data_IF_208281092987
#
_entry.id   IF_208281092987
#
_cell.length_a   1.000
_cell.length_b   1.000
_cell.length_c   1.000
_cell.angle_alpha   90.00
_cell.angle_beta   90.00
_cell.angle_gamma   90.00
#
_symmetry.space_group_name_H-M   'P 1'
#
loop_
_entity.id
_entity.type
_entity.pdbx_description
1 polymer ?
#
# COMPACT_ATOMS: atom_id res chain seq x y z
N UNK A 1 26.42 -7.08 -4.58
CA UNK A 1 25.51 -7.61 -4.03
C UNK A 1 25.92 -7.58 -2.33
N UNK A 2 24.93 -7.44 -1.27
CA UNK A 2 24.68 -7.55 0.16
C UNK A 2 23.94 -8.48 0.02
N UNK A 3 23.97 -9.69 1.27
CA UNK A 3 23.23 -10.61 1.42
C UNK A 3 21.57 -10.48 1.42
N UNK A 4 21.32 -9.52 2.34
CA UNK A 4 19.94 -9.06 2.29
C UNK A 4 19.24 -8.99 0.56
N UNK A 5 19.78 -8.52 -0.37
CA UNK A 5 19.50 -8.16 -1.86
C UNK A 5 19.20 -9.94 -2.03
N UNK A 6 19.75 -10.78 -1.69
CA UNK A 6 19.63 -11.98 -2.12
C UNK A 6 18.16 -12.71 -1.04
N UNK A 7 18.21 -12.49 0.14
CA UNK A 7 16.93 -12.71 0.98
C UNK A 7 15.66 -12.23 0.16
N UNK A 8 15.87 -10.71 0.24
CA UNK A 8 15.02 -10.60 -0.04
C UNK A 8 14.40 -10.98 -1.76
N UNK A 9 15.25 -11.16 -2.71
CA UNK A 9 15.05 -11.08 -4.09
C UNK A 9 14.26 -12.71 -4.17
N UNK A 10 14.92 -13.28 -2.72
CA UNK A 10 14.20 -14.62 -2.92
C UNK A 10 13.09 -14.90 -2.24
N UNK A 11 12.41 -14.13 -1.73
CA UNK A 11 10.90 -13.43 -0.59
C UNK A 11 10.06 -13.54 -1.99
N UNK A 12 10.37 -12.54 -2.71
CA UNK A 12 10.03 -11.99 -4.27
C UNK A 12 9.57 -13.11 -5.11
N UNK A 13 10.28 -14.11 -5.74
CA UNK A 13 10.47 -14.98 -6.33
C UNK A 13 10.31 -15.95 -5.94
N UNK A 14 9.70 -16.37 -4.90
CA UNK A 14 8.58 -17.45 -3.89
C UNK A 14 7.72 -16.94 -4.24
N UNK A 15 7.08 -15.35 -4.30
CA UNK A 15 5.26 -14.75 -4.69
C UNK A 15 5.16 -15.32 -6.24
N UNK A 16 6.23 -14.85 -6.83
CA UNK A 16 6.27 -15.06 -8.25
C UNK A 16 6.15 -16.99 -8.88
N UNK A 17 6.58 -17.34 -8.57
CA UNK A 17 6.79 -19.17 -8.73
C UNK A 17 5.64 -19.36 -7.97
N UNK A 18 4.41 -19.27 -7.13
CA UNK A 18 3.11 -18.98 -6.64
C UNK A 18 2.47 -18.75 -7.84
N UNK A 19 2.86 -17.97 -8.56
CA UNK A 19 1.45 -17.24 -9.56
C UNK A 19 1.93 -17.96 -10.48
N UNK A 20 2.88 -18.39 -11.31
CA UNK A 20 3.89 -18.77 -12.07
C UNK A 20 3.46 -20.02 -12.97
N UNK A 21 3.72 -20.78 -11.40
CA UNK A 21 3.24 -22.04 -11.37
C UNK A 21 1.73 -22.69 -11.70
N UNK A 22 1.08 -22.98 -12.34
CA UNK A 22 -0.46 -23.39 -12.66
C UNK A 22 -0.63 -24.33 -11.81
N UNK A 23 -0.54 -25.40 -10.92
CA UNK A 23 -0.99 -25.96 -9.67
C UNK A 23 -0.73 -25.16 -8.12
N UNK A 24 0.62 -24.45 -8.22
CA UNK A 24 0.89 -23.64 -7.09
C UNK A 24 -0.47 -22.11 -7.00
N UNK A 25 -0.72 -21.80 -8.61
CA UNK A 25 -1.85 -20.86 -8.66
C UNK A 25 -3.25 -21.18 -8.46
N UNK A 26 -3.45 -22.17 -8.35
CA UNK A 26 -4.81 -23.22 -8.48
C UNK A 26 -5.30 -22.97 -7.03
N UNK A 27 -4.43 -23.84 -6.26
CA UNK A 27 -4.39 -23.58 -4.74
C UNK A 27 -4.13 -22.63 -4.07
N UNK A 28 -3.49 -21.51 -4.76
CA UNK A 28 -3.50 -20.27 -3.87
C UNK A 28 -4.82 -19.16 -3.89
N UNK A 29 -5.36 -19.58 -5.37
CA UNK A 29 -6.82 -18.71 -5.66
C UNK A 29 -7.54 -19.56 -4.66
N UNK A 30 -7.95 -20.51 -4.49
CA UNK A 30 -8.55 -21.35 -3.64
C UNK A 30 -8.85 -20.86 -2.51
N UNK A 31 -7.26 -21.05 -1.69
CA UNK A 31 -7.34 -20.60 -0.25
C UNK A 31 -7.59 -18.84 -0.33
N UNK A 32 -7.28 -18.28 -1.48
CA UNK A 32 -7.46 -16.63 -1.17
C UNK A 32 -9.05 -16.87 -1.40
N UNK A 33 -10.13 -17.27 -2.28
CA UNK A 33 -11.24 -17.27 -1.64
C UNK A 33 -11.80 -17.43 -0.98
N UNK A 34 -11.15 -18.95 -0.10
CA UNK A 34 -12.05 -19.53 1.14
C UNK A 34 -11.90 -18.89 2.42
N UNK A 35 -10.49 -17.92 2.43
CA UNK A 35 -10.25 -16.94 3.63
C UNK A 35 -9.70 -15.61 3.09
N UNK A 36 -10.35 -15.05 2.12
CA UNK A 36 -9.78 -13.49 1.97
C UNK A 36 -9.64 -12.81 2.70
N UNK A 37 -10.24 -12.18 4.15
CA UNK A 37 -9.52 -11.48 5.08
C UNK A 37 -7.72 -12.07 5.16
N UNK A 38 -8.09 -13.26 5.92
CA UNK A 38 -6.54 -13.79 6.45
C UNK A 38 -5.85 -13.35 5.49
N UNK A 39 -6.32 -14.21 3.87
CA UNK A 39 -5.18 -14.15 2.60
C UNK A 39 -4.80 -12.68 1.98
N UNK A 40 -5.73 -11.58 2.21
CA UNK A 40 -4.99 -10.12 2.39
C UNK A 40 -4.23 -9.46 3.80
N UNK A 41 -4.68 -9.93 5.18
CA UNK A 41 -3.46 -9.89 6.22
C UNK A 41 -2.05 -10.34 5.61
N UNK A 42 -2.25 -11.70 5.54
CA UNK A 42 -0.78 -12.02 4.85
C UNK A 42 -0.02 -11.60 3.78
N UNK A 43 -0.91 -11.36 2.79
CA UNK A 43 -0.45 -10.34 1.79
C UNK A 43 0.81 -9.43 1.83
N UNK A 44 -0.15 -8.68 2.31
CA UNK A 44 -0.02 -6.95 2.87
C UNK A 44 1.01 -7.28 3.94
N UNK A 45 0.81 -7.76 4.98
CA UNK A 45 1.69 -8.09 6.38
C UNK A 45 3.33 -8.48 5.14
N UNK A 46 3.28 -9.15 4.27
CA UNK A 46 4.46 -9.67 3.46
C UNK A 46 4.92 -8.63 2.83
N UNK A 47 4.28 -8.60 1.75
CA UNK A 47 4.72 -7.63 0.60
C UNK A 47 4.76 -6.02 0.55
N UNK A 48 3.86 -5.63 1.57
CA UNK A 48 4.11 -4.05 1.96
C UNK A 48 5.59 -4.00 2.97
N UNK A 49 5.76 -4.56 4.13
CA UNK A 49 6.96 -4.64 4.63
C UNK A 49 8.22 -5.30 3.75
N UNK A 50 7.86 -5.56 2.82
CA UNK A 50 9.07 -5.98 2.18
C UNK A 50 9.27 -4.93 1.11
N UNK A 51 8.45 -3.70 0.55
CA UNK A 51 8.40 -2.45 0.07
C UNK A 51 9.06 -1.88 0.70
N UNK A 52 8.58 -1.68 2.10
CA UNK A 52 9.33 -0.59 3.13
C UNK A 52 10.91 -0.95 2.84
N UNK A 53 11.31 -2.02 3.93
CA UNK A 53 12.55 -2.43 3.67
C UNK A 53 13.17 -2.05 2.23
N UNK A 54 12.60 -2.28 1.60
CA UNK A 54 13.69 -2.22 -0.36
C UNK A 54 13.67 -0.24 -0.44
N UNK A 55 12.62 0.21 0.34
CA UNK A 55 12.66 1.81 0.27
C UNK A 55 14.00 2.32 1.16
N UNK A 56 14.22 1.60 2.30
CA UNK A 56 15.26 1.90 3.58
C UNK A 56 16.53 1.32 2.71
N UNK A 57 16.35 0.58 1.50
CA UNK A 57 17.97 -0.49 1.44
C UNK A 57 17.86 0.34 -0.07
N UNK A 58 16.94 1.51 -0.86
CA UNK A 58 17.50 2.19 -1.71
C UNK A 58 17.59 3.55 -1.40
N UNK A 59 17.40 3.97 -0.36
CA UNK A 59 17.74 5.10 0.54
C UNK A 59 18.85 5.46 1.17
N UNK A 60 18.84 4.05 1.90
CA UNK A 60 20.41 4.18 2.81
C UNK A 60 21.86 3.36 2.16
N UNK A 61 21.24 2.72 1.19
CA UNK A 61 22.48 1.81 0.65
C UNK A 61 23.01 0.25 1.09
N UNK A 62 21.76 0.35 2.18
CA UNK A 62 22.03 -0.55 3.83
C UNK A 62 21.08 -1.51 3.59
N UNK A 63 20.40 -2.79 3.96
CA UNK A 63 19.34 -3.24 4.77
C UNK A 63 19.47 -3.03 6.39
N UNK A 64 18.57 -2.74 6.68
CA UNK A 64 18.79 -1.86 8.19
C UNK A 64 16.66 -2.13 8.60
N UNK A 65 16.71 -3.15 9.60
CA UNK A 65 15.42 -3.34 10.30
C UNK A 65 14.72 -2.36 11.37
N UNK A 66 13.67 -1.26 10.73
CA UNK A 66 13.55 -0.54 11.30
C UNK A 66 13.21 -1.02 12.84
N UNK A 67 13.22 -0.13 14.02
CA UNK A 67 12.81 -0.36 14.79
C UNK A 67 11.14 -0.97 15.01
N UNK A 68 10.47 -1.68 16.07
CA UNK A 68 9.59 -1.94 15.66
C UNK A 68 8.72 -2.53 14.19
N UNK A 69 9.35 -3.19 13.45
CA UNK A 69 8.90 -3.76 12.29
C UNK A 69 8.01 -4.77 12.62
N UNK A 70 7.79 -5.62 13.78
CA UNK A 70 6.72 -6.45 14.38
C UNK A 70 5.44 -5.51 14.08
N UNK A 71 5.40 -4.69 14.73
CA UNK A 71 4.20 -3.49 14.80
C UNK A 71 3.72 -3.20 13.65
N UNK A 72 4.32 -2.79 12.28
CA UNK A 72 4.47 -2.44 11.15
C UNK A 72 3.96 -3.18 10.45
N UNK A 73 4.49 -4.71 10.62
CA UNK A 73 3.85 -5.86 9.66
C UNK A 73 2.28 -5.98 10.60
N UNK A 74 2.33 -5.64 11.14
CA UNK A 74 0.68 -5.61 11.89
C UNK A 74 -0.35 -4.73 11.35
N UNK A 75 0.36 -3.69 11.47
CA UNK A 75 -0.17 -2.56 10.55
C UNK A 75 -0.38 -2.67 9.33
N UNK A 76 0.40 -3.33 8.25
CA UNK A 76 0.61 -3.98 7.29
C UNK A 76 -0.67 -4.92 6.65
N UNK A 77 -0.92 -5.86 7.81
CA UNK A 77 -1.60 -6.75 7.87
C UNK A 77 -2.85 -6.24 7.81
N UNK A 78 -3.56 -5.04 9.03
CA UNK A 78 -4.42 -5.01 9.05
C UNK A 78 -4.90 -3.92 7.77
N UNK A 79 -4.14 -3.13 7.45
CA UNK A 79 -4.24 -2.30 6.02
C UNK A 79 -4.86 -3.70 4.98
N UNK A 80 -4.60 -4.65 4.65
CA UNK A 80 -4.85 -6.15 3.95
C UNK A 80 -6.24 -6.66 3.95
N UNK A 81 -6.31 -6.48 5.72
CA UNK A 81 -8.31 -6.95 5.80
C UNK A 81 -8.53 -5.30 5.39
N UNK A 82 -8.47 -4.50 5.58
CA UNK A 82 -9.52 -3.31 5.01
C UNK A 82 -9.21 -3.08 3.63
N UNK A 83 -7.88 -3.34 2.67
CA UNK A 83 -8.01 -3.12 1.69
C UNK A 83 -8.84 -5.23 0.67
N UNK A 84 -8.94 -5.71 1.34
CA UNK A 84 -9.79 -6.39 1.04
C UNK A 84 -11.25 -6.27 0.93
N UNK A 85 -11.95 -5.77 1.93
CA UNK A 85 -12.85 -5.25 2.08
C UNK A 85 -13.41 -4.22 1.06
N UNK A 86 -12.81 -2.86 1.56
CA UNK A 86 -13.31 -2.02 0.31
C UNK A 86 -13.12 -2.16 -1.26
N UNK A 87 -11.77 -3.26 -1.83
CA UNK A 87 -12.45 -3.22 -3.03
C UNK A 87 -13.39 -3.95 -3.49
N UNK A 88 -14.24 -4.77 -2.47
CA UNK A 88 -15.43 -5.17 -2.90
C UNK A 88 -16.44 -4.28 -2.71
N UNK A 89 -16.56 -3.24 -1.97
CA UNK A 89 -17.15 -2.03 -1.75
C UNK A 89 -17.25 -0.79 -2.55
N UNK A 90 -15.65 -0.69 -3.16
CA UNK A 90 -16.10 0.55 -4.25
C UNK A 90 -16.21 -0.22 -5.54
N UNK A 91 -16.01 -1.33 -5.80
CA UNK A 91 -16.40 -2.22 -7.09
C UNK A 91 -17.79 -2.46 -7.30
N UNK A 92 -18.43 -2.97 -6.54
CA UNK A 92 -19.88 -3.45 -6.65
C UNK A 92 -20.54 -1.92 -6.07
N UNK A 93 -20.01 -0.68 -5.47
CA UNK A 93 -20.80 0.40 -5.30
C UNK A 93 -20.71 0.55 -6.72
N UNK A 94 -19.71 0.71 -7.34
CA UNK A 94 -19.47 1.38 -8.66
C UNK A 94 -20.42 0.92 -9.43
N UNK A 95 -20.60 -0.55 -9.83
CA UNK A 95 -21.17 -0.62 -10.88
C UNK A 95 -22.98 -0.31 -10.13
N UNK A 96 -23.51 -0.32 -8.78
CA UNK A 96 -24.74 0.15 -8.54
C UNK A 96 -25.00 1.08 -8.99
N UNK A 97 -24.29 2.16 -8.73
CA UNK A 97 -24.17 3.86 -9.28
C UNK A 97 -24.03 3.80 -10.46
N UNK A 98 -23.60 2.98 -11.69
CA UNK A 98 -23.40 3.33 -12.91
C UNK A 98 -25.22 2.54 -13.11
N UNK A 99 -25.70 1.20 -12.87
CA UNK A 99 -26.66 0.59 -12.76
C UNK A 99 -28.27 1.61 -12.84
N UNK A 100 -27.94 2.78 -11.83
CA UNK A 100 -28.96 3.88 -11.01
C UNK A 100 -28.80 4.57 -12.18
N UNK A 101 -28.14 5.18 -13.17
CA UNK A 101 -27.43 5.83 -13.70
C UNK A 101 -26.68 7.37 -13.37
N UNK A 102 -26.54 7.13 -11.81
CA UNK A 102 -25.60 7.96 -11.23
C UNK A 102 -24.37 8.01 -11.39
N UNK A 103 -24.07 7.00 -12.28
CA UNK A 103 -22.56 6.96 -12.95
C UNK A 103 -22.91 6.71 -14.38
N UNK A 104 -21.41 7.28 -15.49
CA UNK A 104 -22.12 6.95 -16.48
C UNK A 104 -21.20 5.71 -17.09
N UNK A 105 -21.92 5.35 -18.47
CA UNK A 105 -21.30 3.88 -18.90
C UNK A 105 -21.44 3.25 -18.08
N UNK A 106 -22.45 2.37 -17.79
CA UNK A 106 -23.36 1.46 -17.26
C UNK A 106 -22.76 -0.21 -18.81
N UNK A 107 -22.29 -1.60 -17.71
CA UNK A 107 -21.97 -2.48 -18.36
C UNK A 107 -20.45 -2.47 -18.80
N UNK A 108 -20.00 -1.05 -18.76
CA UNK A 108 -18.48 -0.96 -19.22
C UNK A 108 -17.90 -1.46 -18.09
N UNK A 109 -16.83 -2.25 -17.90
CA UNK A 109 -15.87 -2.78 -17.58
C UNK A 109 -14.45 -2.05 -16.94
N UNK A 110 -13.89 -1.10 -17.95
CA UNK A 110 -13.10 -0.50 -18.10
C UNK A 110 -13.55 1.22 -17.36
N UNK A 111 -14.51 1.52 -17.71
CA UNK A 111 -15.11 2.48 -16.62
C UNK A 111 -15.48 2.25 -15.62
N UNK A 112 -15.79 1.06 -15.02
CA UNK A 112 -16.61 0.78 -13.69
C UNK A 112 -14.70 0.57 -13.04
N UNK A 113 -13.93 0.23 -13.17
CA UNK A 113 -12.47 -0.12 -13.11
C UNK A 113 -11.84 1.27 -12.43
N UNK A 114 -12.02 2.30 -13.32
CA UNK A 114 -11.42 3.72 -13.21
C UNK A 114 -12.05 4.24 -12.41
N UNK A 115 -13.62 4.11 -12.59
CA UNK A 115 -14.75 5.20 -11.54
C UNK A 115 -14.50 4.54 -10.31
N UNK A 116 -14.20 3.48 -9.98
CA UNK A 116 -14.40 2.76 -9.07
C UNK A 116 -12.90 3.16 -8.29
N UNK A 117 -11.71 2.97 -9.02
CA UNK A 117 -10.43 3.35 -8.57
C UNK A 117 -10.38 4.51 -8.07
N UNK A 118 -11.26 6.00 -8.93
CA UNK A 118 -11.34 7.18 -8.38
C UNK A 118 -11.83 7.37 -7.27
N UNK A 119 -13.19 6.69 -7.33
CA UNK A 119 -14.21 6.96 -5.99
C UNK A 119 -13.58 6.21 -5.05
N UNK A 120 -12.84 4.93 -4.91
CA UNK A 120 -11.87 4.75 -3.62
C UNK A 120 -10.68 5.23 -3.39
N UNK A 121 -9.59 5.89 -4.19
CA UNK A 121 -9.00 6.77 -3.71
C UNK A 121 -8.76 8.15 -3.37
N UNK A 122 -10.24 8.85 -3.81
CA UNK A 122 -10.26 10.12 -3.12
C UNK A 122 -11.38 10.19 -1.93
N UNK A 123 -11.25 8.91 -1.28
CA UNK A 123 -12.13 8.73 0.06
C UNK A 123 -11.45 7.74 0.57
N UNK A 124 -11.51 6.38 0.39
CA UNK A 124 -10.66 6.26 1.42
C UNK A 124 -9.24 5.78 1.23
N UNK A 125 -8.77 6.27 0.24
CA UNK A 125 -7.24 6.39 0.48
C UNK A 125 -7.17 7.29 1.01
N UNK A 126 -7.00 8.57 0.67
CA UNK A 126 -6.30 9.64 1.72
C UNK A 126 -6.65 9.56 3.27
N UNK A 127 -7.79 8.61 3.71
CA UNK A 127 -8.00 8.15 5.09
C UNK A 127 -7.25 7.14 5.62
N UNK A 128 -7.03 6.34 4.61
CA UNK A 128 -5.80 5.33 5.05
C UNK A 128 -4.52 5.65 4.98
N UNK A 129 -4.22 6.41 4.33
CA UNK A 129 -2.82 7.00 4.21
C UNK A 129 -2.47 7.85 5.68
N UNK A 130 -3.48 8.22 6.30
CA UNK A 130 -3.03 8.80 7.31
C UNK A 130 -3.76 7.74 8.48
N UNK A 131 -4.63 7.24 8.45
CA UNK A 131 -4.11 5.98 9.21
C UNK A 131 -2.88 5.06 9.61
N UNK A 132 -2.55 5.02 8.24
CA UNK A 132 -0.62 4.22 8.08
C UNK A 132 -0.11 5.27 8.51
N UNK A 133 0.01 6.35 8.33
CA UNK A 133 1.51 7.51 8.83
C UNK A 133 1.29 7.76 10.67
N UNK A 134 -0.29 7.30 10.87
CA UNK A 134 -0.35 8.08 12.33
C UNK A 134 0.32 6.35 13.36
N UNK A 135 -0.27 5.33 12.61
CA UNK A 135 0.52 4.15 13.09
C UNK A 135 1.63 4.42 13.28
N UNK A 136 2.54 4.39 12.28
CA UNK A 136 3.98 4.66 11.65
C UNK A 136 4.46 5.68 12.91
N UNK A 137 4.28 6.61 13.10
CA UNK A 137 4.27 8.08 13.97
C UNK A 137 4.48 7.43 15.56
N UNK A 138 3.52 6.63 15.69
CA UNK A 138 3.00 6.11 17.04
C UNK A 138 4.21 4.97 17.40
N UNK A 139 4.46 4.02 16.64
CA UNK A 139 5.38 3.04 16.39
C UNK A 139 6.68 4.06 16.83
N UNK A 140 7.22 4.76 16.14
CA UNK A 140 8.32 5.32 16.11
C UNK A 140 8.48 6.11 17.47
N UNK A 141 7.68 6.93 17.96
CA UNK A 141 7.54 7.37 19.40
C UNK A 141 7.54 6.25 20.20
N UNK A 142 6.98 5.47 20.07
CA UNK A 142 7.28 4.13 21.21
C UNK A 142 8.34 3.58 21.30
N UNK A 143 8.94 3.09 20.47
CA UNK A 143 10.46 2.59 20.46
C UNK A 143 11.57 3.62 20.01
N UNK A 144 11.19 4.78 20.18
CA UNK A 144 12.28 5.83 20.71
C UNK A 144 12.33 5.83 21.93
N UNK A 145 11.59 5.45 22.87
CA UNK A 145 11.09 5.95 24.51
C UNK A 145 10.88 7.35 24.67
N UNK A 146 10.80 8.27 23.51
CA UNK A 146 10.58 9.67 24.40
C UNK A 146 9.06 10.04 24.84
N UNK A 147 8.89 10.02 25.99
CA UNK A 147 8.14 9.79 26.65
C UNK A 147 6.54 9.78 26.62
N UNK A 148 5.67 10.56 27.40
CA UNK A 148 4.57 9.50 26.84
C UNK A 148 3.58 10.49 25.71
N UNK A 149 3.53 9.08 24.51
CA UNK A 149 3.24 9.30 23.26
C UNK A 149 1.80 9.92 23.50
N UNK A 150 1.33 10.85 22.95
CA UNK A 150 -0.16 11.58 23.16
C UNK A 150 -0.61 11.65 21.40
N UNK A 151 -2.04 11.80 21.05
CA UNK A 151 -2.07 12.10 20.11
C UNK A 151 -2.09 13.39 19.39
N UNK A 152 -1.97 14.24 20.31
CA UNK A 152 -1.92 15.68 20.08
C UNK A 152 -0.16 16.07 19.32
N UNK A 153 1.08 15.39 20.17
CA UNK A 153 2.02 15.17 19.74
C UNK A 153 2.28 14.23 18.50
N UNK A 154 1.41 13.27 18.43
CA UNK A 154 1.67 13.04 16.67
C UNK A 154 0.94 13.91 15.32
N UNK A 155 -0.32 14.54 15.91
CA UNK A 155 -0.34 15.49 15.14
C UNK A 155 0.63 16.35 14.93
N UNK A 156 1.41 16.93 15.80
CA UNK A 156 1.94 18.36 15.54
C UNK A 156 3.23 17.60 14.98
N UNK A 157 3.73 16.55 14.84
CA UNK A 157 4.82 15.87 14.39
C UNK A 157 4.61 15.05 13.08
N UNK A 158 3.39 15.15 12.75
CA UNK A 158 3.18 15.13 11.20
C UNK A 158 3.48 16.07 10.19
N UNK A 159 4.32 15.90 9.39
CA UNK A 159 4.28 16.62 7.81
C UNK A 159 2.53 16.23 7.18
N UNK A 160 2.01 17.74 7.93
CA UNK A 160 0.73 17.78 6.71
C UNK A 160 1.09 18.29 5.29
N UNK A 161 1.83 18.94 4.90
CA UNK A 161 2.15 19.42 4.05
C UNK A 161 2.87 18.50 2.94
N UNK A 162 3.88 17.64 3.12
CA UNK A 162 4.15 16.00 2.18
C UNK A 162 2.85 15.49 2.24
N UNK A 163 2.02 15.36 3.23
CA UNK A 163 0.73 14.57 3.24
C UNK A 163 -0.57 15.12 2.20
N UNK A 164 -0.03 16.01 1.69
CA UNK A 164 -1.07 16.97 0.95
C UNK A 164 -0.96 16.83 -0.38
N UNK A 165 0.49 17.55 -0.72
CA UNK A 165 1.02 17.80 -1.45
C UNK A 165 1.86 17.06 -2.51
N UNK A 166 1.91 16.28 -1.54
CA UNK A 166 2.59 14.71 -2.37
C UNK A 166 2.00 13.36 -1.96
N UNK A 167 1.25 13.18 -1.05
CA UNK A 167 0.36 11.81 -1.26
C UNK A 167 -0.59 11.85 -1.82
N UNK A 168 -1.78 13.02 -1.52
CA UNK A 168 -2.97 13.31 -1.86
C UNK A 168 -3.14 13.96 -3.25
N UNK A 169 -2.17 15.08 -4.07
CA UNK A 169 -2.31 15.75 -4.92
C UNK A 169 -1.53 15.17 -5.87
N UNK A 170 -0.31 14.23 -5.52
CA UNK A 170 0.44 13.84 -6.33
C UNK A 170 0.39 12.38 -6.50
N UNK A 171 0.40 11.41 -5.43
CA UNK A 171 0.62 10.08 -5.74
C UNK A 171 -0.85 9.54 -6.13
N UNK A 172 -2.03 9.72 -5.27
CA UNK A 172 -3.36 9.37 -4.98
C UNK A 172 -3.30 9.41 -6.72
N UNK A 173 -3.66 10.85 -7.69
CA UNK A 173 -3.93 11.00 -8.93
C UNK A 173 -2.98 10.40 -9.70
N UNK A 174 -2.00 10.38 -9.83
CA UNK A 174 -0.79 9.69 -10.71
C UNK A 174 -0.13 8.38 -10.81
N UNK A 175 -0.29 7.74 -9.52
CA UNK A 175 0.33 6.78 -9.24
C UNK A 175 -1.05 5.43 -9.05
N UNK A 176 -2.16 6.35 -7.32
CA UNK A 176 -2.52 4.70 -7.09
C UNK A 176 -3.85 4.80 -7.99
N UNK A 177 -4.65 5.75 -8.86
CA UNK A 177 -5.62 6.13 -9.46
C UNK A 177 -5.53 5.20 -10.33
N UNK A 178 -4.60 5.20 -11.51
CA UNK A 178 -3.90 4.30 -12.53
C UNK A 178 -3.84 2.85 -12.14
N UNK A 179 -3.02 2.85 -11.04
CA UNK A 179 -2.71 1.53 -10.66
C UNK A 179 -4.05 0.74 -10.15
N UNK A 180 -4.80 1.41 -9.20
CA UNK A 180 -5.64 0.67 -8.84
C UNK A 180 -6.62 0.45 -10.47
N UNK A 181 -6.75 1.72 -10.96
CA UNK A 181 -7.91 0.98 -12.06
C UNK A 181 -7.22 -0.31 -13.25
N UNK A 182 -5.75 -0.43 -13.41
CA UNK A 182 -5.21 -1.38 -13.58
C UNK A 182 -5.83 -3.08 -12.71
N UNK A 183 -5.80 -2.39 -11.02
CA UNK A 183 -5.93 -3.92 -10.25
C UNK A 183 -7.57 -4.21 -10.82
N UNK A 184 -8.46 -3.28 -10.72
CA UNK A 184 -9.66 -3.62 -10.60
C UNK A 184 -10.28 -3.86 -12.31
N UNK A 185 -9.30 -4.31 -13.24
CA UNK A 185 -9.87 -4.80 -14.55
C UNK A 185 -9.17 -6.37 -14.28
N UNK A 186 -8.43 -7.05 -13.22
CA UNK A 186 -7.87 -8.06 -12.75
C UNK A 186 -9.59 -8.97 -12.26
N UNK A 187 -9.42 -10.37 -12.33
CA UNK A 187 -10.60 -10.32 -11.45
C UNK A 187 -10.38 -10.70 -10.18
N UNK A 188 -11.39 -10.70 -9.26
CA UNK A 188 -11.37 -10.21 -7.80
C UNK A 188 -10.63 -10.90 -6.77
N UNK A 189 -10.01 -12.22 -7.16
CA UNK A 189 -8.63 -12.87 -6.51
C UNK A 189 -7.40 -12.28 -6.86
N UNK A 190 -7.20 -12.15 -7.39
CA UNK A 190 -6.00 -11.46 -7.96
C UNK A 190 -5.71 -9.51 -7.48
N UNK A 191 -6.63 -9.26 -7.43
CA UNK A 191 -7.00 -7.77 -7.00
C UNK A 191 -5.95 -7.45 -5.95
N UNK A 192 -6.53 -7.99 -4.68
CA UNK A 192 -5.43 -7.60 -3.08
C UNK A 192 -4.44 -8.28 -3.00
N UNK A 193 -3.71 -9.02 -4.25
CA UNK A 193 -2.43 -9.71 -4.24
C UNK A 193 -1.87 -8.72 -5.02
N UNK A 194 -2.32 -7.86 -6.30
CA UNK A 194 -1.64 -7.24 -7.52
C UNK A 194 -1.74 -5.77 -6.51
N UNK A 195 -2.63 -5.59 -5.52
CA UNK A 195 -2.01 -4.16 -4.71
C UNK A 195 -1.19 -4.58 -3.65
N UNK A 196 -0.72 -5.55 -3.24
CA UNK A 196 -0.11 -5.93 -2.30
C UNK A 196 1.11 -5.75 -3.09
N UNK A 197 1.75 -6.05 -4.14
CA UNK A 197 2.79 -6.05 -5.09
C UNK A 197 2.93 -4.46 -5.41
N UNK A 198 1.92 -3.44 -5.55
CA UNK A 198 2.48 -2.02 -5.62
C UNK A 198 2.57 -1.54 -4.70
N UNK A 199 2.48 -1.94 -2.87
CA UNK A 199 3.67 -1.51 -2.08
C UNK A 199 4.78 -1.45 -2.15
N UNK A 200 5.33 -2.58 -2.95
CA UNK A 200 6.97 -3.00 -3.53
C UNK A 200 7.41 -1.52 -4.37
N UNK A 201 6.23 -1.15 -5.08
CA UNK A 201 6.74 -0.15 -6.24
C UNK A 201 6.37 1.09 -5.97
N UNK A 202 5.60 1.34 -4.79
CA UNK A 202 5.22 2.45 -3.65
C UNK A 202 6.97 2.62 -3.23
N UNK A 203 7.50 1.27 -2.53
CA UNK A 203 8.42 1.79 -1.22
C UNK A 203 9.35 2.41 -2.61
N UNK A 204 9.63 1.42 -3.73
CA UNK A 204 10.99 2.19 -4.32
C UNK A 204 10.33 4.09 -4.82
N UNK A 205 9.53 3.98 -5.33
CA UNK A 205 9.15 5.43 -5.60
C UNK A 205 9.50 6.60 -5.18
N UNK A 206 9.04 6.55 -3.46
CA UNK A 206 9.30 7.18 -2.41
C UNK A 206 10.76 7.55 -1.65
N UNK A 207 11.47 6.16 -2.53
CA UNK A 207 12.73 6.24 -2.07
C UNK A 207 13.74 6.79 -3.53
N UNK A 208 12.93 6.82 -4.26
CA UNK A 208 13.52 7.63 -5.90
C UNK A 208 13.18 8.89 -5.97
N UNK A 209 12.48 9.41 -5.02
CA UNK A 209 11.55 11.18 -4.91
C UNK A 209 12.39 11.89 -4.11
N UNK A 210 12.83 10.97 -2.53
CA UNK A 210 13.51 11.41 -1.80
C UNK A 210 14.99 11.49 -2.21
N UNK A 211 15.41 10.88 -3.11
CA UNK A 211 16.91 11.08 -3.12
C UNK A 211 16.89 12.13 -4.50
N UNK A 212 15.86 12.93 -5.27
CA UNK A 212 15.92 13.80 -5.64
C UNK A 212 15.64 14.88 -5.70
N UNK A 213 15.00 15.49 -4.10
CA UNK A 213 14.90 16.22 -3.42
C UNK A 213 16.36 16.70 -3.00
N UNK A 214 17.43 17.90 -3.24
CA UNK A 214 17.96 19.05 -2.59
C UNK A 214 17.88 18.87 -1.33
N UNK A 215 19.21 19.04 -0.46
CA UNK A 215 19.07 19.68 1.01
C UNK A 215 18.47 21.05 0.87
N UNK A 216 16.71 21.22 1.88
CA UNK A 216 16.95 22.47 1.96
C UNK A 216 17.69 23.55 2.72
N UNK A 217 18.22 24.79 2.22
CA UNK A 217 19.42 25.45 2.54
C UNK A 217 19.07 26.16 3.97
N UNK A 218 17.57 26.14 4.25
CA UNK A 218 17.10 26.83 5.06
C UNK A 218 16.88 25.67 6.44
N UNK A 219 17.43 24.73 6.74
CA UNK A 219 17.95 23.38 8.20
C UNK A 219 19.47 23.65 8.04
N UNK A 220 19.90 24.77 7.07
CA UNK A 220 21.70 24.64 7.33
C UNK A 220 22.11 25.41 8.17
N UNK A 221 21.17 26.62 8.78
CA UNK A 221 21.94 27.79 9.98
C UNK A 221 21.05 27.47 10.75
#
# INVERSE_FOLDING_TARGET
>A
MKRGDYVWGLGLLIWILILAVPDSRAVFMRVTGDHPYAGGFVKFAVLATMGDLLGIRMLRGEWSIPKGLFYRVMVWGIIGLMITLVFTVYMGGTAAAQSLGMLPFQDSLPAQAFLGSVLMNVTFGPMMMVFHRFTDLFIDAKTEQKGKVTLSSLIRKNDWNSLVEFSWLKTCPFFWIPAHTVVFLLPGEYRVLASAFLSIALGALLALAKKQKPADPETAA
#
